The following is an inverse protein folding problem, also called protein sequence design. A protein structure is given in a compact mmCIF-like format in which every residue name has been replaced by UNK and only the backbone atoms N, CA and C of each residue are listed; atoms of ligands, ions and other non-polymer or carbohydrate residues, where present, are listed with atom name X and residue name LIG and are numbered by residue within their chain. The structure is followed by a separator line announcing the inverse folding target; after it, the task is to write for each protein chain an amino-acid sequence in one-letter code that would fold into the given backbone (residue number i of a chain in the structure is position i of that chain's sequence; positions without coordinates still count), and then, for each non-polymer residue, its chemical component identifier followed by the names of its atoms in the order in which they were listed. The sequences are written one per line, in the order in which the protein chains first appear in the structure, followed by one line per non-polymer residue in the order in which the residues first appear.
data_IF_901857786582
#
_entry.id   IF_901857786582
#
_cell.length_a   1.000
_cell.length_b   1.000
_cell.length_c   1.000
_cell.angle_alpha   90.00
_cell.angle_beta   90.00
_cell.angle_gamma   90.00
#
_symmetry.space_group_name_H-M   'P 1'
#
loop_
_entity.id
_entity.type
_entity.pdbx_description
1 polymer ?
#
# COMPACT_ATOMS: atom_id res chain seq x y z
N UNK A 1 -17.08 -8.80 35.64
CA UNK A 1 -16.03 -9.63 34.36
C UNK A 1 -14.76 -9.51 34.66
N UNK A 2 -14.19 -8.15 34.98
CA UNK A 2 -12.86 -8.08 34.70
C UNK A 2 -11.85 -8.67 36.06
N UNK A 3 -12.54 -8.66 37.04
CA UNK A 3 -11.80 -9.46 38.07
C UNK A 3 -10.86 -11.22 37.90
N UNK A 4 -11.71 -12.00 37.42
CA UNK A 4 -11.72 -12.84 37.28
C UNK A 4 -10.71 -13.71 36.42
N UNK A 5 -10.65 -12.35 35.44
CA UNK A 5 -9.29 -13.41 34.14
C UNK A 5 -8.12 -12.13 34.02
N UNK A 6 -6.73 -12.80 33.93
CA UNK A 6 -5.57 -11.73 33.70
C UNK A 6 -5.61 -11.23 31.81
N UNK A 7 -6.28 -10.06 31.60
CA UNK A 7 -6.61 -9.93 30.40
C UNK A 7 -5.51 -9.29 29.79
N UNK A 8 -4.37 -9.89 28.93
CA UNK A 8 -3.20 -9.02 28.36
C UNK A 8 -3.79 -8.18 27.08
N UNK A 9 -3.64 -6.59 27.09
CA UNK A 9 -3.59 -6.05 25.59
C UNK A 9 -2.70 -5.83 25.22
N UNK A 10 -2.45 -6.34 24.06
CA UNK A 10 -1.40 -6.53 23.08
C UNK A 10 -2.03 -4.88 22.63
N UNK A 11 -1.11 -4.16 22.31
CA UNK A 11 -1.24 -2.80 21.29
C UNK A 11 -0.22 -2.91 20.33
N UNK A 12 -0.39 -2.72 18.73
CA UNK A 12 0.98 -2.14 17.74
C UNK A 12 1.64 -1.76 18.40
N UNK A 13 2.89 -1.82 17.98
CA UNK A 13 3.93 -0.87 18.09
C UNK A 13 4.03 0.10 17.38
N UNK A 14 4.30 1.33 17.40
CA UNK A 14 4.16 2.57 16.89
C UNK A 14 5.27 2.08 16.55
N UNK A 15 5.85 3.15 15.07
CA UNK A 15 6.92 2.42 13.96
C UNK A 15 8.10 3.35 14.63
N UNK A 16 7.97 4.18 15.37
CA UNK A 16 9.00 5.01 16.37
C UNK A 16 9.95 4.40 16.94
N UNK A 17 8.57 2.74 17.83
CA UNK A 17 9.13 2.21 18.79
C UNK A 17 9.96 1.15 18.34
N UNK A 18 9.30 0.56 17.16
CA UNK A 18 9.45 -0.45 16.69
C UNK A 18 10.72 -0.14 15.43
N UNK A 19 11.64 0.61 15.24
CA UNK A 19 12.29 1.37 14.90
C UNK A 19 13.85 1.27 15.67
N UNK A 20 13.54 1.52 16.55
CA UNK A 20 14.48 1.40 18.18
C UNK A 20 14.79 0.45 18.55
N UNK A 21 13.94 -0.85 18.69
CA UNK A 21 13.42 -1.84 18.20
C UNK A 21 14.62 -2.29 17.81
N UNK A 22 14.42 -2.48 16.26
CA UNK A 22 15.47 -3.10 15.44
C UNK A 22 16.67 -2.51 15.64
N UNK A 23 17.30 -1.41 15.94
CA UNK A 23 18.31 -0.98 16.37
C UNK A 23 18.98 -1.91 17.41
N UNK A 24 18.56 -2.32 18.08
CA UNK A 24 18.77 -2.51 19.39
C UNK A 24 19.33 -4.45 18.92
N UNK A 25 17.97 -5.16 18.06
CA UNK A 25 18.26 -6.55 17.66
C UNK A 25 19.39 -6.72 17.09
N UNK A 26 19.59 -5.29 15.92
CA UNK A 26 20.67 -5.37 15.41
C UNK A 26 22.22 -5.36 15.81
N UNK A 27 21.80 -4.56 16.69
CA UNK A 27 23.61 -3.99 18.01
C UNK A 27 23.40 -5.07 18.55
N UNK A 28 22.67 -6.42 18.85
CA UNK A 28 22.94 -7.66 19.32
C UNK A 28 23.34 -8.73 18.41
N UNK A 29 23.41 -9.00 17.20
CA UNK A 29 23.55 -8.76 16.33
C UNK A 29 25.27 -8.60 16.11
N UNK A 30 25.73 -8.00 16.72
CA UNK A 30 27.10 -7.19 16.54
C UNK A 30 27.22 -6.20 15.05
N UNK A 31 26.04 -5.92 14.41
CA UNK A 31 26.06 -4.79 13.57
C UNK A 31 25.47 -3.51 13.91
N UNK A 32 25.71 -2.29 13.43
CA UNK A 32 25.14 -1.07 13.73
C UNK A 32 24.16 -0.48 12.59
N UNK A 33 22.87 0.32 12.46
CA UNK A 33 22.25 0.57 11.49
C UNK A 33 21.84 1.95 12.11
N UNK A 34 21.59 3.00 11.04
CA UNK A 34 21.15 3.98 11.57
C UNK A 34 19.74 4.19 11.56
N UNK A 35 19.21 5.20 12.37
CA UNK A 35 17.75 5.24 12.47
C UNK A 35 16.97 5.61 11.59
N UNK A 36 17.20 5.83 10.45
CA UNK A 36 16.52 6.09 9.41
C UNK A 36 16.57 5.08 8.20
N UNK A 37 17.38 4.42 8.31
CA UNK A 37 17.69 2.60 7.72
C UNK A 37 16.63 2.26 8.59
N UNK A 38 16.89 2.09 9.47
CA UNK A 38 15.62 1.63 10.88
C UNK A 38 14.63 1.17 10.54
N UNK A 39 14.19 3.31 10.29
CA UNK A 39 12.84 3.69 10.00
C UNK A 39 12.46 2.96 8.09
N UNK A 40 13.27 2.90 7.94
CA UNK A 40 12.80 2.59 6.67
C UNK A 40 12.50 1.45 5.92
N UNK A 41 13.10 0.23 6.81
CA UNK A 41 13.06 -0.94 6.90
C UNK A 41 11.14 -1.30 7.83
N UNK A 42 11.04 -0.62 8.79
CA UNK A 42 9.69 -0.94 9.25
C UNK A 42 8.67 -0.27 8.24
N UNK A 43 8.98 1.00 7.72
CA UNK A 43 7.69 1.47 7.00
C UNK A 43 8.04 0.91 5.76
N UNK A 44 8.39 0.12 4.95
CA UNK A 44 8.57 -0.58 4.05
C UNK A 44 7.76 -2.25 4.19
N UNK A 45 8.12 -2.63 5.32
CA UNK A 45 7.54 -3.49 6.21
C UNK A 45 5.83 -3.46 6.26
N UNK A 46 5.30 -2.71 5.85
CA UNK A 46 4.23 -1.61 6.70
C UNK A 46 3.75 -2.56 8.20
N UNK A 47 4.87 -1.36 8.61
CA UNK A 47 4.47 -1.77 10.39
C UNK A 47 4.55 -3.38 10.73
N UNK A 48 4.86 -4.02 10.07
CA UNK A 48 5.10 -5.34 10.76
C UNK A 48 6.59 -5.84 10.78
N UNK A 49 6.53 -6.23 12.12
CA UNK A 49 8.27 -6.10 13.08
C UNK A 49 8.96 -7.46 12.51
N UNK A 50 8.15 -8.60 12.30
CA UNK A 50 8.51 -9.77 12.04
C UNK A 50 8.90 -9.58 10.25
N UNK A 51 7.86 -9.27 9.73
CA UNK A 51 8.53 -9.29 8.10
C UNK A 51 9.95 -8.04 8.21
N UNK A 52 9.95 -6.89 9.11
CA UNK A 52 11.49 -6.45 8.93
C UNK A 52 12.41 -6.89 9.68
N UNK A 53 12.18 -7.58 10.74
CA UNK A 53 13.42 -8.84 11.18
C UNK A 53 14.03 -9.32 9.88
N UNK A 54 12.84 -10.25 9.08
CA UNK A 54 13.72 -11.10 8.35
C UNK A 54 14.09 -10.41 7.47
N UNK A 55 14.00 -8.62 6.86
CA UNK A 55 15.03 -7.99 6.06
C UNK A 55 16.23 -7.45 6.72
N UNK A 56 16.12 -7.16 8.03
CA UNK A 56 17.42 -7.46 9.44
C UNK A 56 18.19 -8.92 8.82
N UNK A 57 17.86 -10.07 9.40
CA UNK A 57 18.23 -10.82 9.17
C UNK A 57 18.90 -11.16 7.61
N UNK A 58 18.07 -11.43 6.75
CA UNK A 58 18.96 -11.09 5.25
C UNK A 58 20.12 -10.51 4.90
N UNK A 59 20.04 -9.11 5.20
CA UNK A 59 20.88 -7.91 5.25
C UNK A 59 22.01 -8.43 6.44
N UNK A 60 22.04 -9.28 7.35
CA UNK A 60 23.08 -9.24 8.37
C UNK A 60 23.79 -10.53 8.01
N UNK A 61 22.99 -11.23 7.16
CA UNK A 61 23.68 -12.91 6.67
C UNK A 61 24.28 -12.24 5.23
N UNK A 62 23.87 -10.76 4.25
CA UNK A 62 24.89 -10.33 3.34
C UNK A 62 26.37 -9.94 4.00
N UNK A 63 26.88 -9.64 4.99
CA UNK A 63 27.81 -8.42 5.43
C UNK A 63 28.68 -9.81 5.37
N UNK A 64 28.80 -10.80 6.32
CA UNK A 64 29.26 -12.05 6.18
C UNK A 64 29.64 -12.02 7.86
N UNK A 65 30.20 -10.54 8.63
CA UNK A 65 31.31 -10.24 9.58
C UNK A 65 30.09 -8.85 10.32
N UNK A 66 29.88 -8.56 11.51
CA UNK A 66 29.99 -7.14 12.53
C UNK A 66 30.42 -6.07 11.53
N UNK A 67 29.59 -5.17 11.06
CA UNK A 67 29.68 -4.03 10.53
C UNK A 67 28.51 -2.54 10.69
N UNK A 68 28.76 -1.27 10.00
CA UNK A 68 28.05 -0.51 9.97
C UNK A 68 27.15 -1.02 8.48
N UNK A 69 25.88 -1.08 9.17
CA UNK A 69 25.38 -1.23 7.38
C UNK A 69 25.43 0.08 6.71
N UNK A 70 25.13 -0.20 5.53
CA UNK A 70 25.08 1.09 4.70
C UNK A 70 23.72 1.10 3.89
N UNK A 71 23.48 2.20 4.31
CA UNK A 71 22.04 2.79 3.24
C UNK A 71 21.47 2.58 2.20
N UNK A 72 22.52 2.05 1.45
CA UNK A 72 22.32 1.59 0.29
C UNK A 72 22.12 0.25 -0.17
N UNK A 73 22.76 -0.87 0.54
CA UNK A 73 22.74 -1.80 0.74
C UNK A 73 21.12 -2.30 1.52
N UNK A 74 20.85 -1.21 2.35
CA UNK A 74 19.55 -1.36 3.28
C UNK A 74 18.57 -1.45 2.15
N UNK A 75 18.97 -0.29 1.24
CA UNK A 75 17.73 -0.34 -0.09
C UNK A 75 17.36 -1.16 -0.94
N UNK A 76 18.71 -1.92 -1.24
CA UNK A 76 19.29 -2.98 -2.04
C UNK A 76 18.18 -4.32 -1.48
N UNK A 77 18.79 -4.37 -0.37
CA UNK A 77 18.29 -5.80 -0.11
C UNK A 77 16.58 -5.82 0.88
N UNK A 78 16.49 -4.96 0.95
CA UNK A 78 15.14 -4.85 1.98
C UNK A 78 13.88 -5.21 1.02
N UNK A 79 13.16 -6.18 1.04
CA UNK A 79 12.57 -6.54 0.45
C UNK A 79 11.03 -6.23 0.81
N UNK A 80 10.19 -5.12 -0.08
CA UNK A 80 9.05 -4.50 -0.07
C UNK A 80 8.14 -5.59 -0.32
N UNK A 81 7.08 -5.58 0.74
CA UNK A 81 6.16 -6.28 0.79
C UNK A 81 5.08 -5.70 -0.37
N UNK A 82 4.86 -7.08 -0.77
CA UNK A 82 3.93 -7.16 -1.99
C UNK A 82 2.89 -6.43 -1.88
N UNK A 83 2.08 -6.42 -0.68
CA UNK A 83 1.20 -5.61 -0.35
C UNK A 83 1.54 -3.93 -0.79
N UNK A 84 2.17 -3.70 -0.17
CA UNK A 84 3.27 -1.89 -0.16
C UNK A 84 2.96 -1.90 -1.39
N UNK A 85 3.83 -2.46 -2.46
CA UNK A 85 3.62 -2.50 -4.20
C UNK A 85 2.51 -2.28 -4.53
N UNK A 86 1.29 -3.11 -4.35
CA UNK A 86 -0.37 -2.83 -4.71
C UNK A 86 -0.66 -1.60 -3.96
N UNK A 87 -0.44 -0.89 -2.99
CA UNK A 87 -0.66 0.32 -2.14
C UNK A 87 -0.47 1.55 -3.41
N UNK A 88 1.21 1.20 -3.31
CA UNK A 88 1.82 1.99 -3.91
C UNK A 88 1.49 2.30 -5.67
N UNK A 89 1.08 0.70 -6.33
CA UNK A 89 0.57 0.61 -7.65
C UNK A 89 -0.54 1.85 -8.04
N UNK A 90 -1.68 1.29 -6.82
CA UNK A 90 -3.06 2.19 -6.91
C UNK A 90 -2.95 3.80 -6.47
N UNK A 91 -1.98 4.15 -5.70
CA UNK A 91 -1.50 5.37 -5.32
C UNK A 91 -1.01 6.49 -6.26
N UNK A 92 -0.12 5.39 -7.39
CA UNK A 92 0.60 5.77 -7.91
C UNK A 92 -0.57 6.33 -9.30
N UNK A 93 -1.51 5.34 -9.53
CA UNK A 93 -2.87 5.17 -10.78
C UNK A 93 -3.52 6.90 -10.43
N UNK A 94 -4.39 6.74 -9.06
CA UNK A 94 -4.89 7.75 -8.57
C UNK A 94 -3.92 9.10 -8.66
N UNK A 95 -3.24 9.02 -8.41
CA UNK A 95 -2.47 10.53 -8.72
C UNK A 95 -1.98 10.92 -10.04
N UNK A 96 -2.02 10.02 -11.07
CA UNK A 96 -1.27 10.28 -12.56
C UNK A 96 0.33 10.06 -12.53
N UNK A 97 0.62 9.25 -11.46
CA UNK A 97 2.07 8.78 -11.79
C UNK A 97 2.03 7.19 -12.62
N UNK A 98 1.40 7.69 -13.96
CA UNK A 98 1.32 6.50 -14.47
C UNK A 98 3.35 5.83 -15.00
N UNK A 99 4.14 6.81 -14.81
CA UNK A 99 5.55 5.85 -14.97
C UNK A 99 5.79 5.03 -13.76
N UNK A 100 5.31 5.86 -12.82
CA UNK A 100 5.46 4.62 -11.44
C UNK A 100 4.58 3.47 -11.50
N UNK A 101 3.57 3.18 -12.35
CA UNK A 101 2.37 2.38 -12.05
C UNK A 101 2.67 1.37 -12.68
N UNK A 102 3.48 1.93 -13.91
CA UNK A 102 3.95 1.12 -14.67
C UNK A 102 5.24 0.16 -14.17
N UNK A 103 6.23 0.26 -13.59
CA UNK A 103 7.47 -0.03 -13.12
C UNK A 103 6.85 -1.19 -12.22
N UNK A 104 5.82 -0.77 -11.02
CA UNK A 104 5.06 -1.64 -10.03
C UNK A 104 4.27 -3.01 -11.15
N UNK A 105 3.76 -2.27 -11.68
CA UNK A 105 3.33 -3.81 -12.91
C UNK A 105 4.09 -4.68 -13.44
N UNK A 106 5.08 -4.19 -13.99
CA UNK A 106 6.46 -4.70 -14.46
C UNK A 106 6.62 -6.11 -13.91
N UNK A 107 6.91 -5.22 -12.23
CA UNK A 107 7.75 -5.89 -11.28
C UNK A 107 6.85 -7.02 -10.67
N UNK A 108 5.40 -7.17 -10.76
CA UNK A 108 4.25 -7.61 -10.74
C UNK A 108 4.57 -9.10 -11.96
N UNK A 109 4.48 -8.75 -13.10
CA UNK A 109 4.29 -9.81 -13.96
C UNK A 109 5.55 -10.47 -13.78
N UNK A 110 6.75 -10.14 -13.74
CA UNK A 110 8.22 -10.86 -13.47
C UNK A 110 8.20 -11.59 -12.44
N UNK A 111 7.62 -11.26 -10.99
CA UNK A 111 7.18 -12.45 -9.82
C UNK A 111 5.89 -12.73 -9.98
N UNK A 112 5.11 -13.61 -11.14
CA UNK A 112 3.86 -13.87 -11.25
C UNK A 112 2.89 -13.35 -10.38
N UNK A 113 2.99 -12.05 -9.79
CA UNK A 113 1.65 -12.07 -8.86
C UNK A 113 0.29 -11.43 -9.74
N UNK A 114 -0.27 -12.40 -9.04
CA UNK A 114 -1.94 -12.20 -9.55
C UNK A 114 -2.54 -10.57 -9.97
N UNK A 115 -2.37 -10.31 -10.69
CA UNK A 115 -3.20 -8.61 -10.84
C UNK A 115 -4.76 -8.29 -10.17
N UNK A 116 -5.44 -9.28 -9.89
CA UNK A 116 -6.84 -8.91 -9.71
C UNK A 116 -6.98 -8.16 -8.93
N UNK A 117 -6.28 -8.02 -7.71
CA UNK A 117 -5.93 -7.68 -5.96
C UNK A 117 -6.01 -5.97 -6.98
N UNK A 118 -5.18 -5.68 -7.61
CA UNK A 118 -4.97 -4.35 -8.20
C UNK A 118 -6.09 -4.18 -8.61
N UNK A 119 -7.10 -4.49 -9.81
CA UNK A 119 -8.17 -4.07 -10.52
C UNK A 119 -8.95 -3.92 -9.32
N UNK A 120 -9.23 -4.75 -8.18
CA UNK A 120 -10.16 -4.42 -6.64
C UNK A 120 -9.94 -3.44 -6.29
N UNK A 121 -8.92 -3.18 -5.83
CA UNK A 121 -8.25 -1.90 -5.00
C UNK A 121 -8.91 -1.00 -5.74
N UNK A 122 -8.59 -0.37 -7.18
CA UNK A 122 -8.68 0.08 -7.91
C UNK A 122 -9.98 0.78 -7.41
N UNK A 123 -10.87 -0.04 -7.81
CA UNK A 123 -12.43 -0.08 -8.43
C UNK A 123 -13.13 0.24 -6.73
N UNK A 124 -12.37 -0.05 -5.63
CA UNK A 124 -12.33 0.32 -4.28
C UNK A 124 -12.39 1.77 -3.80
N UNK A 125 -11.22 2.60 -4.54
CA UNK A 125 -10.60 3.97 -4.60
C UNK A 125 -11.35 4.77 -4.98
N UNK A 126 -11.70 4.12 -6.54
CA UNK A 126 -12.74 5.31 -7.12
C UNK A 126 -14.20 5.51 -6.57
N UNK A 127 -14.78 4.35 -6.13
CA UNK A 127 -15.94 4.07 -5.39
C UNK A 127 -15.79 4.99 -4.02
N UNK A 128 -15.15 4.67 -3.56
CA UNK A 128 -14.69 5.38 -1.74
C UNK A 128 -14.84 6.99 -2.24
N UNK A 129 -14.03 7.78 -3.58
CA UNK A 129 -14.12 9.09 -3.75
C UNK A 129 -14.90 9.51 -4.46
N UNK A 130 -15.78 8.46 -4.60
CA UNK A 130 -17.40 9.13 -5.82
C UNK A 130 -18.42 9.13 -4.02
N UNK A 131 -18.38 8.64 -3.19
CA UNK A 131 -18.88 8.32 -2.15
C UNK A 131 -19.13 9.57 -0.98
N UNK A 132 -17.39 9.74 -0.63
CA UNK A 132 -16.80 10.87 0.09
C UNK A 132 -17.27 12.30 -0.56
N UNK A 133 -17.21 12.36 -1.90
CA UNK A 133 -17.90 13.46 -2.77
C UNK A 133 -19.01 13.59 -2.16
N UNK A 134 -19.88 12.77 -2.55
CA UNK A 134 -21.00 12.61 -2.64
C UNK A 134 -21.90 13.03 -0.69
N UNK A 135 -20.95 12.59 -0.58
CA UNK A 135 -21.58 13.28 1.07
C UNK A 135 -21.11 14.23 1.37
N UNK A 136 -20.33 14.81 0.58
CA UNK A 136 -19.62 16.52 1.19
C UNK A 136 -20.49 17.41 0.52
N UNK A 137 -20.94 16.50 -0.94
CA UNK A 137 -22.16 17.72 -1.56
C UNK A 137 -23.67 17.70 -0.43
N UNK A 138 -24.02 16.65 -0.08
CA UNK A 138 -25.16 16.32 0.12
C UNK A 138 -25.32 16.23 1.85
N UNK A 139 -25.64 17.25 2.66
CA UNK A 139 -25.42 17.05 4.22
C UNK A 139 -26.74 16.16 4.78
N UNK A 140 -27.74 15.56 3.91
CA UNK A 140 -28.50 14.81 4.36
C UNK A 140 -28.24 13.40 4.16
N UNK A 141 -27.41 12.75 3.19
CA UNK A 141 -26.78 11.52 3.12
C UNK A 141 -25.71 11.32 3.80
N UNK A 142 -24.71 12.19 4.06
CA UNK A 142 -23.27 12.34 4.36
C UNK A 142 -23.26 11.59 5.81
N UNK A 143 -23.50 11.66 6.55
CA UNK A 143 -23.72 10.53 7.81
C UNK A 143 -23.85 8.60 7.82
N UNK A 144 -24.96 9.20 6.53
CA UNK A 144 -25.02 7.25 6.44
C UNK A 144 -23.74 6.69 5.38
N UNK A 145 -23.53 7.73 4.56
CA UNK A 145 -22.07 7.40 3.39
C UNK A 145 -21.13 6.89 4.79
N UNK A 146 -21.14 7.78 5.36
CA UNK A 146 -19.43 7.77 6.06
C UNK A 146 -19.64 6.64 7.29
N UNK A 147 -21.09 6.67 7.62
CA UNK A 147 -21.10 5.32 8.58
C UNK A 147 -20.64 4.30 7.99
N UNK A 148 -21.58 3.91 6.38
CA UNK A 148 -21.08 3.05 5.90
C UNK A 148 -19.96 2.61 5.55
N UNK A 149 -19.06 3.37 5.04
CA UNK A 149 -17.91 3.69 4.67
C UNK A 149 -17.06 3.04 5.93
N UNK A 150 -17.11 3.65 7.11
CA UNK A 150 -16.74 3.32 8.65
C UNK A 150 -14.98 3.55 8.49
N UNK A 151 -14.70 4.72 7.12
CA UNK A 151 -13.66 5.19 7.45
C UNK A 151 -13.01 6.55 8.68
N UNK A 152 -11.33 5.97 8.72
CA UNK A 152 -11.22 7.16 9.82
C UNK A 152 -10.99 8.54 9.21
N UNK A 153 -10.87 9.64 10.34
CA UNK A 153 -11.29 10.83 9.83
C UNK A 153 -10.28 11.10 9.10
N UNK A 154 -8.77 10.95 8.96
CA UNK A 154 -7.76 10.23 7.82
C UNK A 154 -7.75 10.31 6.91
N UNK A 155 -8.32 8.87 6.79
CA UNK A 155 -8.61 8.11 5.15
C UNK A 155 -9.49 9.20 3.99
N UNK A 156 -10.76 9.71 5.30
CA UNK A 156 -11.91 10.35 4.08
C UNK A 156 -11.05 11.65 3.87
N UNK A 157 -10.61 12.70 4.84
CA UNK A 157 -9.49 13.49 4.41
C UNK A 157 -8.62 13.24 2.73
N UNK A 158 -8.04 12.43 3.24
CA UNK A 158 -7.08 11.34 1.81
C UNK A 158 -8.14 11.23 0.77
N UNK A 159 -9.21 10.54 0.59
CA UNK A 159 -10.32 10.24 -0.27
C UNK A 159 -10.47 11.91 -0.72
N UNK A 160 -11.10 12.79 -0.12
CA UNK A 160 -11.37 13.99 -0.01
C UNK A 160 -10.41 14.64 -1.26
N UNK A 161 -9.22 14.98 -0.49
CA UNK A 161 -7.81 15.54 -1.52
C UNK A 161 -7.82 14.71 -2.89
N UNK A 162 -8.00 13.46 -2.85
CA UNK A 162 -7.24 12.63 -4.21
C UNK A 162 -8.60 12.76 -4.94
N UNK A 163 -9.98 12.95 -4.61
CA UNK A 163 -11.23 12.84 -5.16
C UNK A 163 -11.45 14.29 -5.60
N UNK A 164 -10.90 15.15 -5.19
CA UNK A 164 -10.94 16.64 -5.39
C UNK A 164 -10.00 17.08 -7.30
N UNK A 165 -9.38 16.37 -7.61
CA UNK A 165 -8.82 15.93 -8.85
C UNK A 165 -9.75 15.33 -9.93
N UNK A 166 -11.01 14.88 -9.86
CA UNK A 166 -11.60 13.93 -10.37
C UNK A 166 -13.09 14.75 -10.16
N UNK A 167 -13.68 14.73 -11.47
CA UNK A 167 -14.82 15.40 -11.38
C UNK A 167 -16.11 13.97 -11.49
N UNK A 168 -17.07 14.25 -11.20
CA UNK A 168 -18.07 13.09 -10.49
C UNK A 168 -18.12 12.47 -11.61
N UNK A 169 -18.42 12.77 -12.93
CA UNK A 169 -18.69 11.70 -14.12
C UNK A 169 -17.01 11.51 -14.09
N UNK A 170 -16.03 11.28 -14.28
CA UNK A 170 -14.77 11.02 -14.36
C UNK A 170 -14.88 9.60 -13.81
N UNK A 171 -15.17 9.84 -12.27
CA UNK A 171 -14.81 8.81 -11.11
C UNK A 171 -15.81 7.59 -11.84
N UNK A 172 -17.16 7.58 -12.21
CA UNK A 172 -18.49 6.90 -12.82
C UNK A 172 -17.66 6.18 -13.95
N UNK A 173 -17.10 7.14 -15.07
CA UNK A 173 -16.25 6.23 -15.94
C UNK A 173 -15.38 5.74 -15.59
N UNK A 174 -14.25 5.75 -14.86
CA UNK A 174 -13.17 5.03 -13.79
C UNK A 174 -13.51 3.80 -13.66
N UNK A 175 -15.08 3.55 -12.45
CA UNK A 175 -15.40 2.62 -12.25
C UNK A 175 -16.56 1.62 -12.95
N UNK A 176 -16.79 2.16 -14.77
CA UNK A 176 -17.15 1.49 -15.92
C UNK A 176 -15.95 1.00 -16.17
N UNK A 177 -15.02 1.41 -16.94
CA UNK A 177 -13.60 1.53 -17.19
C UNK A 177 -13.34 0.09 -16.41
N UNK A 178 -13.04 0.14 -15.21
CA UNK A 178 -12.50 -0.96 -14.41
C UNK A 178 -13.36 -2.57 -14.14
N UNK A 179 -14.61 -1.81 -14.13
CA UNK A 179 -15.74 -3.07 -14.36
C UNK A 179 -16.03 -4.05 -15.60
N UNK A 180 -14.87 -3.33 -16.84
CA UNK A 180 -15.07 -3.78 -18.23
C UNK A 180 -13.81 -4.40 -18.26
N UNK A 181 -13.07 -4.36 -17.92
CA UNK A 181 -11.73 -4.58 -17.71
C UNK A 181 -11.42 -6.19 -16.94
N UNK A 182 -12.17 -6.09 -15.84
CA UNK A 182 -12.85 -7.18 -15.37
C UNK A 182 -13.49 -8.35 -15.92
N UNK A 183 -14.10 -8.01 -16.46
CA UNK A 183 -15.69 -8.99 -17.42
C UNK A 183 -14.50 -9.11 -18.46
N UNK A 184 -13.50 -8.32 -19.01
CA UNK A 184 -12.67 -9.01 -20.33
C UNK A 184 -11.56 -9.94 -20.05
N UNK A 185 -11.25 -9.70 -18.95
CA UNK A 185 -10.00 -10.47 -17.81
C UNK A 185 -11.13 -12.00 -17.90
N UNK A 186 -12.07 -11.80 -17.07
CA UNK A 186 -12.95 -12.86 -16.84
C UNK A 186 -13.00 -14.04 -17.79
N UNK A 187 -13.68 -13.60 -18.80
CA UNK A 187 -14.45 -14.10 -19.83
C UNK A 187 -12.79 -14.66 -21.00
N UNK A 188 -11.44 -13.96 -20.58
CA UNK A 188 -10.31 -14.72 -21.52
C UNK A 188 -10.38 -13.92 -22.89
N UNK A 189 -10.95 -12.89 -22.80
CA UNK A 189 -10.95 -11.78 -24.22
C UNK A 189 -9.38 -11.05 -23.92
N UNK A 190 -9.44 -10.65 -23.05
CA UNK A 190 -7.46 -10.14 -23.16
C UNK A 190 -6.90 -10.77 -21.68
N UNK A 191 -5.48 -10.59 -21.90
CA UNK A 191 -4.47 -11.27 -20.71
C UNK A 191 -4.76 -10.03 -19.62
N UNK A 192 -4.56 -10.70 -18.42
CA UNK A 192 -4.57 -9.90 -17.29
C UNK A 192 -3.73 -8.79 -16.82
N UNK A 193 -2.43 -8.41 -17.29
CA UNK A 193 -1.46 -7.83 -17.22
C UNK A 193 -1.84 -6.95 -18.65
N UNK A 194 -1.92 -7.24 -19.68
CA UNK A 194 -2.10 -6.83 -20.68
C UNK A 194 -3.30 -5.88 -20.38
N UNK A 195 -4.47 -5.93 -19.99
CA UNK A 195 -5.59 -5.06 -19.55
C UNK A 195 -5.52 -4.46 -18.88
N UNK A 196 -4.45 -4.26 -17.63
CA UNK A 196 -3.90 -3.28 -17.20
C UNK A 196 -2.80 -2.14 -17.63
N UNK A 197 -1.98 -2.51 -18.45
CA UNK A 197 -0.69 -1.85 -19.52
C UNK A 197 -1.38 -1.05 -19.88
N UNK A 198 -2.83 -1.81 -20.99
CA UNK A 198 -3.85 -0.85 -21.59
C UNK A 198 -4.39 0.23 -20.86
N UNK A 199 -4.77 0.21 -19.87
CA UNK A 199 -5.47 1.13 -18.92
C UNK A 199 -4.66 1.71 -18.59
N UNK A 200 -3.32 2.21 -18.34
CA UNK A 200 -1.96 3.01 -17.86
C UNK A 200 -1.75 3.07 -19.02
N UNK A 201 -1.71 2.58 -20.62
CA UNK A 201 -1.82 3.93 -21.52
C UNK A 201 -2.50 4.88 -21.95
N UNK A 202 -3.94 4.29 -21.71
CA UNK A 202 -4.91 5.25 -22.21
C UNK A 202 -5.32 6.20 -20.91
N UNK A 203 -4.81 6.10 -19.93
CA UNK A 203 -4.67 7.43 -18.94
C UNK A 203 -3.31 8.92 -19.35
N UNK A 204 -1.89 7.89 -19.99
CA UNK A 204 -1.03 8.71 -19.68
C UNK A 204 -1.06 9.74 -21.28
N UNK A 205 -1.95 9.53 -21.80
CA UNK A 205 -2.16 10.32 -22.94
C UNK A 205 -3.09 11.59 -22.73
#
# INVERSE_FOLDING_TARGET
MKEKYHAIILKPMYANDAASKIMEEVKKRGFTISYEDARYIIDTSLNNFDIAMNNIAKICLYYNSPCKIKSEDVKELTSVSIEDNQFKFVDAVITGNYNQAFKILKDFKIQKIEPFILIYMLAREYRNMLLIKEAASNTKTKNAILTTLNLQKWQQDKYLKNGSNYSKKALEKELVNIANIDLDIKTGKIDKYLALEMYLINHNI
#
